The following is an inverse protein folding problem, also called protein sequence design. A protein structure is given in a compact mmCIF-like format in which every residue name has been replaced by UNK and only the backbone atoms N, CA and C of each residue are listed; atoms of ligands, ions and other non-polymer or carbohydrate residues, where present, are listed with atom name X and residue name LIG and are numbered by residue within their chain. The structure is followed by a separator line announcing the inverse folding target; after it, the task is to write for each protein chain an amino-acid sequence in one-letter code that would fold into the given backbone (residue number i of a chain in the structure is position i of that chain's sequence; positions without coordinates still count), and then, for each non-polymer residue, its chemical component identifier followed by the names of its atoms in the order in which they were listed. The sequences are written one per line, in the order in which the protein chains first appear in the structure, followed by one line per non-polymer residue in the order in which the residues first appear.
data_IF_845504842415
#
_entry.id   IF_845504842415
#
_cell.length_a   1.000
_cell.length_b   1.000
_cell.length_c   1.000
_cell.angle_alpha   90.00
_cell.angle_beta   90.00
_cell.angle_gamma   90.00
#
_symmetry.space_group_name_H-M   'P 1'
#
loop_
_entity.id
_entity.type
_entity.pdbx_description
1 polymer ?
#
# COMPACT_ATOMS: atom_id res chain seq x y z
N UNK A 1 -17.84 -27.24 -6.33
CA UNK A 1 -17.02 -26.04 -6.35
C UNK A 1 -17.56 -24.62 -5.89
N UNK A 2 -17.46 -23.97 -4.75
CA UNK A 2 -17.51 -23.09 -4.27
C UNK A 2 -16.33 -21.77 -4.41
N UNK A 3 -16.20 -21.18 -5.33
CA UNK A 3 -15.15 -20.50 -6.01
C UNK A 3 -15.53 -19.23 -5.07
N UNK A 4 -14.37 -18.99 -3.99
CA UNK A 4 -14.69 -17.69 -3.14
C UNK A 4 -14.42 -16.69 -4.04
N UNK A 5 -15.17 -15.81 -4.39
CA UNK A 5 -14.79 -14.73 -5.13
C UNK A 5 -14.41 -13.58 -4.37
N UNK A 6 -14.00 -13.79 -3.22
CA UNK A 6 -12.86 -12.49 -2.44
C UNK A 6 -11.69 -12.59 -2.99
N UNK A 7 -11.52 -10.96 -3.36
CA UNK A 7 -10.07 -10.69 -3.49
C UNK A 7 -9.14 -11.56 -2.17
N UNK A 8 -8.27 -11.95 -2.85
CA UNK A 8 -7.23 -12.47 -1.95
C UNK A 8 -6.46 -11.85 -1.68
N UNK A 9 -6.36 -11.22 -0.53
CA UNK A 9 -5.36 -10.03 0.47
C UNK A 9 -3.98 -10.55 0.63
N UNK A 10 -3.03 -10.90 0.55
CA UNK A 10 -1.96 -11.12 0.43
C UNK A 10 -1.22 -10.51 1.80
N UNK A 11 -0.84 -12.13 2.65
CA UNK A 11 -0.40 -11.82 4.03
C UNK A 11 1.10 -10.88 3.85
N UNK A 12 1.37 -9.58 4.34
CA UNK A 12 2.26 -9.08 4.15
C UNK A 12 3.48 -9.90 5.12
N UNK A 13 3.22 -10.45 6.05
CA UNK A 13 4.00 -11.59 7.03
C UNK A 13 4.74 -12.79 6.34
N UNK A 14 4.33 -13.01 5.29
CA UNK A 14 4.36 -14.51 4.63
C UNK A 14 5.58 -14.00 3.83
N UNK A 15 7.21 -14.93 3.96
CA UNK A 15 7.87 -14.79 3.65
C UNK A 15 8.10 -15.07 2.20
N UNK A 16 8.48 -14.06 1.04
CA UNK A 16 8.63 -14.70 -0.30
C UNK A 16 7.18 -14.26 -0.84
N UNK A 17 6.32 -13.96 -0.64
CA UNK A 17 5.14 -13.43 -1.43
C UNK A 17 5.37 -12.17 -1.79
N UNK A 18 4.91 -12.21 -2.89
CA UNK A 18 4.70 -10.90 -3.62
C UNK A 18 3.93 -10.01 -2.88
N UNK A 19 3.74 -8.74 -2.45
CA UNK A 19 2.93 -8.48 -1.96
C UNK A 19 2.73 -6.56 -2.52
N UNK A 20 1.57 -5.87 -2.83
CA UNK A 20 1.10 -4.52 -3.40
C UNK A 20 1.09 -3.77 -2.33
N UNK A 21 1.89 -3.04 -1.61
CA UNK A 21 1.64 -1.62 -0.40
C UNK A 21 1.13 -0.45 -1.27
N UNK A 22 -0.15 -0.24 -1.66
CA UNK A 22 -0.94 0.71 -1.70
C UNK A 22 -0.99 2.07 -1.06
N UNK A 23 -0.91 3.47 -1.51
CA UNK A 23 -1.08 4.26 -0.74
C UNK A 23 -1.78 5.21 -1.62
N UNK A 24 -3.07 5.78 -0.92
CA UNK A 24 -3.82 6.62 -1.42
C UNK A 24 -4.21 7.99 -0.66
N UNK A 25 -4.11 8.87 -1.56
CA UNK A 25 -4.58 10.05 -1.62
C UNK A 25 -5.98 11.13 -1.71
N UNK A 26 -7.01 11.07 -0.32
CA UNK A 26 -8.36 11.26 -0.73
C UNK A 26 -8.61 12.84 -0.87
N UNK A 27 -9.19 13.24 -1.54
CA UNK A 27 -9.53 14.78 -1.70
C UNK A 27 -10.66 14.86 -0.44
N UNK A 28 -10.78 16.49 -0.42
CA UNK A 28 -11.75 16.75 0.85
C UNK A 28 -13.38 16.49 0.29
N UNK A 29 -13.70 15.84 -1.16
CA UNK A 29 -14.99 15.41 -1.52
C UNK A 29 -14.91 13.85 -1.28
N UNK A 30 -13.85 13.03 -0.18
CA UNK A 30 -14.39 11.76 -0.75
C UNK A 30 -12.94 10.83 -1.84
N UNK A 31 -13.23 11.69 -3.11
CA UNK A 31 -12.26 11.00 -4.27
C UNK A 31 -11.00 11.28 -4.31
N UNK A 32 -10.27 10.05 -4.77
CA UNK A 32 -9.05 9.76 -4.79
C UNK A 32 -8.15 11.01 -6.01
N UNK A 33 -7.29 11.55 -5.26
CA UNK A 33 -6.56 12.26 -5.88
C UNK A 33 -5.26 11.49 -6.52
N UNK A 34 -4.62 10.56 -5.90
CA UNK A 34 -3.44 9.86 -6.10
C UNK A 34 -3.56 8.18 -5.70
N UNK A 35 -3.23 7.32 -6.34
CA UNK A 35 -3.00 6.31 -6.02
C UNK A 35 -2.15 5.91 -6.22
N UNK A 36 -1.01 4.95 -5.80
CA UNK A 36 0.54 4.85 -5.64
C UNK A 36 0.50 2.97 -5.32
N UNK A 37 1.06 2.26 -5.75
CA UNK A 37 1.79 0.81 -5.07
C UNK A 37 2.86 0.91 -5.00
N UNK A 38 3.61 -0.21 -4.01
CA UNK A 38 5.00 -0.37 -4.11
C UNK A 38 4.96 -2.53 -4.16
N UNK A 39 5.73 -2.65 -4.79
CA UNK A 39 5.52 -4.47 -5.62
C UNK A 39 7.33 -4.19 -4.28
N UNK A 40 6.65 -5.35 -3.37
CA UNK A 40 7.88 -5.94 -2.37
C UNK A 40 7.43 -7.25 -1.85
N UNK A 41 8.60 -8.13 -1.61
CA UNK A 41 8.27 -9.29 -0.79
C UNK A 41 7.96 -9.03 0.29
N UNK A 42 6.84 -10.19 1.06
CA UNK A 42 6.38 -10.00 2.10
C UNK A 42 7.52 -10.65 3.63
N UNK A 43 7.28 -10.38 4.44
CA UNK A 43 8.07 -11.20 5.62
C UNK A 43 8.30 -9.71 6.68
N UNK A 44 8.95 -10.16 7.75
CA UNK A 44 8.85 -9.00 8.92
C UNK A 44 9.29 -7.39 8.31
N UNK A 45 10.35 -7.54 8.02
CA UNK A 45 10.55 -5.67 7.43
C UNK A 45 9.26 -5.25 6.55
N UNK A 46 8.31 -5.91 5.51
CA UNK A 46 7.52 -5.52 5.09
C UNK A 46 6.31 -5.19 6.37
N UNK A 47 6.08 -6.07 7.27
CA UNK A 47 5.25 -5.53 8.28
C UNK A 47 5.46 -4.39 8.97
N UNK A 48 6.63 -4.24 9.50
CA UNK A 48 7.09 -3.01 10.04
C UNK A 48 7.28 -1.82 8.88
N UNK A 49 7.64 -1.76 8.13
CA UNK A 49 7.58 -0.69 7.22
C UNK A 49 5.71 -0.05 6.61
N UNK A 50 4.90 -1.64 6.67
CA UNK A 50 3.71 -0.87 6.92
C UNK A 50 3.19 -0.20 8.07
N UNK A 51 3.38 -0.79 9.09
CA UNK A 51 2.91 -0.39 10.36
C UNK A 51 3.26 0.83 10.30
N UNK A 52 4.78 1.35 9.92
CA UNK A 52 4.99 2.60 10.20
C UNK A 52 4.47 3.55 9.72
N UNK A 53 4.43 3.58 8.11
CA UNK A 53 3.63 4.07 7.25
C UNK A 53 2.44 4.20 7.78
N UNK A 54 1.88 3.47 8.31
CA UNK A 54 -0.03 3.78 9.00
C UNK A 54 0.56 4.54 9.95
N UNK A 55 1.44 4.43 10.72
CA UNK A 55 1.65 6.00 12.15
C UNK A 55 1.72 6.72 11.37
N UNK A 56 2.59 7.06 10.76
CA UNK A 56 3.49 8.66 9.85
C UNK A 56 1.92 9.10 9.15
N UNK A 57 1.28 8.09 8.54
CA UNK A 57 0.06 8.74 7.69
C UNK A 57 -1.09 9.07 8.42
N UNK A 58 -0.96 8.65 9.75
CA UNK A 58 -2.75 8.60 10.59
C UNK A 58 -2.77 10.12 10.76
N UNK A 59 -4.10 10.44 10.72
CA UNK A 59 -4.54 12.15 10.85
C UNK A 59 -4.48 12.70 9.12
N UNK A 60 -3.71 12.06 8.02
CA UNK A 60 -3.84 12.49 7.11
C UNK A 60 -5.05 12.26 5.95
N UNK A 61 -4.85 12.78 4.87
CA UNK A 61 -5.42 12.64 4.04
C UNK A 61 -5.01 10.92 3.42
N UNK A 62 -3.90 10.39 3.90
CA UNK A 62 -3.07 9.16 3.03
C UNK A 62 -4.35 8.07 3.83
N UNK A 63 -4.48 7.25 3.15
CA UNK A 63 -4.21 5.42 3.43
C UNK A 63 -3.42 4.55 3.12
N UNK A 64 -3.35 4.01 3.87
CA UNK A 64 -2.18 2.78 3.31
C UNK A 64 -2.93 1.39 3.81
N UNK A 65 -2.97 0.43 2.65
CA UNK A 65 -3.64 -0.82 2.00
C UNK A 65 -2.67 -1.69 1.80
N UNK A 66 -3.49 -2.94 1.30
CA UNK A 66 -2.75 -3.99 0.62
C UNK A 66 -3.29 -4.19 -0.47
N UNK A 67 -2.84 -4.93 -1.78
CA UNK A 67 -3.65 -5.34 -2.32
C UNK A 67 -2.95 -6.31 -3.17
N UNK A 68 -3.60 -7.76 -4.23
CA UNK A 68 -2.79 -8.29 -4.71
C UNK A 68 -2.69 -7.61 -5.80
N UNK A 69 -3.74 -7.23 -6.27
CA UNK A 69 -3.20 -6.47 -7.86
C UNK A 69 -3.93 -4.87 -8.16
N UNK A 70 -2.56 -4.03 -8.03
CA UNK A 70 -2.64 -2.55 -7.79
C UNK A 70 -3.57 -2.23 -9.05
N UNK A 71 -4.68 -1.70 -9.05
CA UNK A 71 -5.37 -0.87 -10.53
C UNK A 71 -4.36 0.57 -10.50
N UNK A 72 -2.86 0.53 -10.06
CA UNK A 72 -2.11 2.12 -10.72
C UNK A 72 -0.83 1.60 -10.70
N UNK A 73 -0.58 3.03 -10.52
CA UNK A 73 1.49 3.12 -11.12
C UNK A 73 1.51 2.01 -10.16
N UNK A 74 2.74 1.12 -10.25
CA UNK A 74 3.60 0.55 -9.52
C UNK A 74 5.24 0.60 -9.15
N UNK A 75 5.53 0.95 -8.34
CA UNK A 75 7.19 1.65 -7.78
C UNK A 75 7.93 0.05 -7.74
N UNK A 76 8.88 -0.28 -8.05
CA UNK A 76 9.54 -1.21 -7.92
C UNK A 76 10.49 -0.97 -6.24
N UNK A 77 11.18 0.13 -6.17
CA UNK A 77 11.72 0.80 -4.86
C UNK A 77 11.50 1.65 -3.79
N UNK A 78 11.18 0.46 -2.71
CA UNK A 78 11.15 1.12 -1.58
C UNK A 78 11.23 2.82 -0.77
N UNK A 79 12.69 2.86 -1.35
CA UNK A 79 12.93 4.84 -1.07
C UNK A 79 12.34 5.51 -2.15
N UNK A 80 11.84 5.06 -3.39
CA UNK A 80 10.91 5.82 -4.07
C UNK A 80 9.50 5.95 -3.31
N UNK A 81 8.71 4.86 -3.31
CA UNK A 81 7.90 5.02 -2.71
C UNK A 81 7.39 5.88 -1.51
N UNK A 82 8.52 6.12 -0.55
CA UNK A 82 8.65 6.57 0.70
C UNK A 82 8.67 8.00 0.26
N UNK A 83 9.14 8.22 -0.61
CA UNK A 83 9.79 9.59 -1.07
C UNK A 83 7.92 10.49 -1.88
N UNK A 84 7.47 9.40 -2.30
CA UNK A 84 6.31 9.72 -3.04
C UNK A 84 5.13 10.09 -2.46
N UNK A 85 4.68 9.24 -0.89
CA UNK A 85 4.08 9.23 0.19
C UNK A 85 4.43 10.23 0.70
N UNK A 86 5.48 10.97 0.98
CA UNK A 86 5.85 12.07 2.05
C UNK A 86 5.45 13.59 0.99
N UNK A 87 5.82 13.18 -0.35
CA UNK A 87 5.13 14.52 -1.20
C UNK A 87 3.20 14.31 -0.75
N UNK A 88 2.92 13.36 -1.00
CA UNK A 88 1.22 12.91 -1.02
C UNK A 88 0.65 14.09 0.58
N UNK A 89 1.73 13.69 1.33
CA UNK A 89 1.55 14.68 2.85
C UNK A 89 0.75 16.13 2.89
N UNK A 90 1.89 16.88 1.85
CA UNK A 90 2.06 17.91 1.56
C UNK A 90 0.95 18.08 0.60
#
# INVERSE_FOLDING_TARGET
MIIDDRPYIPDPGELGNIIYVTAQKRGKNGNVKKRIALRIFGGTHTVEMIERLRRETDGSCITISIAAEPECEVVGHEREFLKIVKKMMK
#
